data_IF_123855661652
#
_entry.id   IF_123855661652
#
_cell.length_a   1.000
_cell.length_b   1.000
_cell.length_c   1.000
_cell.angle_alpha   90.00
_cell.angle_beta   90.00
_cell.angle_gamma   90.00
#
_symmetry.space_group_name_H-M   'P 1'
#
loop_
_entity.id
_entity.type
_entity.pdbx_description
1 polymer ?
#
# COMPACT_ATOMS: atom_id res chain seq x y z
N UNK A 1 11.24 -5.15 6.00
CA UNK A 1 12.06 -4.64 4.79
C UNK A 1 11.92 -2.70 4.66
N UNK A 2 11.56 -1.97 5.31
CA UNK A 2 11.64 -1.16 5.21
C UNK A 2 10.61 -0.23 4.21
N UNK A 3 9.41 -0.72 4.41
CA UNK A 3 7.90 -0.23 3.67
C UNK A 3 7.57 1.07 4.89
N UNK A 4 6.91 0.95 6.15
CA UNK A 4 6.86 2.40 6.85
C UNK A 4 7.63 3.23 6.52
N UNK A 5 8.93 2.83 6.87
CA UNK A 5 9.72 4.22 6.52
C UNK A 5 9.90 4.78 5.15
N UNK A 6 9.53 3.86 4.66
CA UNK A 6 9.41 4.44 2.69
C UNK A 6 8.32 5.25 2.48
N UNK A 7 7.18 4.22 3.05
CA UNK A 7 5.43 5.48 2.81
C UNK A 7 5.89 6.73 3.62
N UNK A 8 6.10 6.81 4.94
CA UNK A 8 6.57 8.05 5.42
C UNK A 8 7.24 8.70 4.69
N UNK A 9 8.07 8.77 4.31
CA UNK A 9 9.60 9.27 3.22
C UNK A 9 8.35 9.90 2.14
N UNK A 10 7.86 8.86 1.49
CA UNK A 10 6.54 9.43 0.27
C UNK A 10 5.60 10.19 1.12
N UNK A 11 5.22 10.59 1.91
CA UNK A 11 3.67 10.96 2.30
C UNK A 11 4.31 12.83 2.65
N UNK A 12 5.67 12.81 3.13
CA UNK A 12 6.45 14.04 3.13
C UNK A 12 6.50 14.84 2.10
N UNK A 13 6.98 13.49 1.30
CA UNK A 13 7.59 14.35 -0.39
C UNK A 13 5.99 14.38 -0.96
N UNK A 14 4.81 14.14 -0.68
CA UNK A 14 3.67 14.29 -1.88
C UNK A 14 2.60 14.17 -0.69
N UNK A 15 2.21 15.52 -0.42
CA UNK A 15 0.80 15.83 0.18
C UNK A 15 -0.29 15.19 -0.42
N UNK A 16 -0.53 14.89 -1.44
CA UNK A 16 -1.40 14.93 -2.23
C UNK A 16 -1.72 12.91 -2.17
N UNK A 17 -0.85 12.54 -1.56
CA UNK A 17 -0.30 10.81 -1.67
C UNK A 17 -0.80 10.49 0.01
N UNK A 18 -2.36 10.56 0.32
CA UNK A 18 -2.74 9.95 1.20
C UNK A 18 -2.55 8.56 2.17
N UNK A 19 -2.46 8.29 3.04
CA UNK A 19 -2.21 6.70 3.85
C UNK A 19 -3.45 6.25 4.04
N UNK A 20 -3.80 5.02 4.03
CA UNK A 20 -4.84 3.99 4.56
C UNK A 20 -4.42 3.34 5.32
N UNK A 21 -5.14 4.10 6.64
CA UNK A 21 -5.12 4.13 8.11
C UNK A 21 -5.75 2.33 8.26
N UNK A 22 -4.85 1.35 8.42
CA UNK A 22 -5.87 -0.16 8.49
C UNK A 22 -5.89 -0.26 9.44
N UNK A 23 -7.48 -0.92 9.53
CA UNK A 23 -8.00 -1.73 10.91
C UNK A 23 -6.96 -2.95 11.15
N UNK A 24 -7.53 -3.40 12.94
CA UNK A 24 -6.42 -4.46 13.18
C UNK A 24 -7.07 -5.25 14.60
N UNK A 25 -7.40 -5.98 14.43
CA UNK A 25 -7.35 -6.43 15.76
C UNK A 25 -6.42 -6.63 16.92
N UNK A 26 -4.88 -6.84 16.64
CA UNK A 26 -3.72 -6.24 17.32
C UNK A 26 -4.02 -5.19 18.27
N UNK A 27 -3.32 -5.83 19.86
CA UNK A 27 -3.12 -4.80 20.24
C UNK A 27 -2.11 -3.48 20.16
N UNK A 28 -2.41 -2.51 20.67
CA UNK A 28 -1.91 -1.61 20.19
C UNK A 28 -0.29 -1.96 20.80
N UNK A 29 1.21 -1.52 20.12
CA UNK A 29 2.54 -1.27 20.89
C UNK A 29 2.46 -0.23 21.10
N UNK A 30 3.83 -0.30 22.07
CA UNK A 30 4.12 0.66 22.56
C UNK A 30 4.38 1.90 22.22
N UNK A 31 3.72 3.17 21.74
CA UNK A 31 3.95 4.22 20.75
C UNK A 31 2.94 4.35 19.74
N UNK A 32 2.34 3.60 19.48
CA UNK A 32 1.51 3.34 18.72
C UNK A 32 0.08 4.55 18.94
N UNK A 33 -0.46 5.12 17.64
CA UNK A 33 -1.65 6.27 18.24
C UNK A 33 -3.13 5.05 17.77
N UNK A 34 -3.95 5.16 17.97
CA UNK A 34 -5.45 4.61 17.25
C UNK A 34 -5.54 5.53 16.13
N UNK A 35 -6.40 5.64 15.27
CA UNK A 35 -6.83 6.41 13.98
C UNK A 35 -5.54 7.25 13.51
N UNK A 36 -3.96 6.64 13.77
CA UNK A 36 -2.80 7.14 12.99
C UNK A 36 -1.83 6.08 12.22
N UNK A 37 -2.01 5.29 13.57
CA UNK A 37 -1.42 4.39 12.86
C UNK A 37 -2.05 2.76 12.65
N UNK A 38 -2.97 2.97 13.03
CA UNK A 38 -3.78 1.62 12.96
C UNK A 38 -5.31 2.29 13.29
N UNK A 39 -6.52 1.65 13.33
CA UNK A 39 -7.36 1.55 13.77
C UNK A 39 -7.98 0.24 14.25
N UNK A 40 -7.65 0.40 15.81
CA UNK A 40 -7.57 -0.49 16.65
C UNK A 40 -9.08 -0.92 17.32
N UNK A 41 -9.22 -2.09 17.02
CA UNK A 41 -10.79 -2.58 17.13
C UNK A 41 -11.08 -4.13 17.28
N UNK A 42 -11.89 -4.46 18.28
CA UNK A 42 -12.05 -5.67 18.99
C UNK A 42 -12.56 -6.57 17.52
N UNK A 43 -12.72 -7.92 17.75
CA UNK A 43 -12.35 -8.97 16.60
C UNK A 43 -13.69 -9.04 16.30
N UNK A 44 -14.88 -8.94 17.27
CA UNK A 44 -16.46 -8.83 16.33
C UNK A 44 -16.38 -7.98 16.06
N UNK A 45 -16.21 -6.34 16.01
CA UNK A 45 -16.44 -5.72 15.46
C UNK A 45 -15.64 -5.73 14.00
N UNK A 46 -14.76 -6.24 13.92
CA UNK A 46 -13.43 -6.03 12.53
C UNK A 46 -14.58 -7.22 11.53
N UNK A 47 -15.01 -8.23 12.13
CA UNK A 47 -15.86 -9.16 11.47
C UNK A 47 -16.84 -8.50 10.73
N UNK A 48 -17.65 -7.71 11.55
CA UNK A 48 -18.39 -6.89 11.54
C UNK A 48 -18.45 -6.27 10.36
N UNK A 49 -17.46 -5.44 10.23
CA UNK A 49 -17.52 -4.23 9.30
C UNK A 49 -17.09 -5.79 7.75
N UNK A 50 -16.24 -6.39 7.89
CA UNK A 50 -16.31 -7.52 6.65
C UNK A 50 -17.44 -7.79 6.30
N UNK A 51 -18.65 -8.31 6.92
CA UNK A 51 -19.41 -8.80 6.69
C UNK A 51 -20.79 -7.86 5.72
N UNK A 52 -20.55 -6.56 6.05
CA UNK A 52 -21.09 -5.53 5.82
C UNK A 52 -20.41 -4.92 4.67
N UNK A 53 -19.68 -5.65 4.18
CA UNK A 53 -18.89 -5.30 3.06
C UNK A 53 -18.34 -3.71 2.88
N UNK A 54 -17.65 -3.09 4.19
CA UNK A 54 -17.05 -2.14 4.45
C UNK A 54 -15.29 -2.06 4.29
N UNK A 55 -15.09 -3.18 4.19
CA UNK A 55 -13.57 -3.66 4.12
C UNK A 55 -13.10 -3.68 2.83
N UNK A 56 -12.36 -2.78 2.40
CA UNK A 56 -11.17 -3.13 0.85
C UNK A 56 -11.14 -4.23 0.35
N UNK A 57 -10.12 -4.63 1.30
CA UNK A 57 -9.28 -5.55 1.30
C UNK A 57 -9.32 -6.40 3.00
N UNK A 58 -8.74 -7.51 2.99
CA UNK A 58 -9.12 -7.98 4.63
C UNK A 58 -7.77 -9.17 4.78
N UNK A 59 -6.80 -9.58 5.57
CA UNK A 59 -6.32 -10.56 5.90
C UNK A 59 -6.29 -11.08 7.32
N UNK A 60 -5.81 -12.16 7.27
CA UNK A 60 -5.44 -13.10 8.76
C UNK A 60 -4.17 -13.45 8.93
N UNK A 61 -3.41 -12.85 9.73
CA UNK A 61 -2.04 -12.58 10.11
C UNK A 61 -1.65 -13.09 11.38
N UNK A 62 -0.63 -13.33 12.03
CA UNK A 62 -0.52 -14.22 13.17
C UNK A 62 -1.28 -13.90 14.07
N UNK A 63 -2.62 -14.98 13.86
CA UNK A 63 -3.49 -14.68 15.04
C UNK A 63 -4.48 -13.50 15.18
N UNK A 64 -4.50 -12.44 13.81
CA UNK A 64 -5.20 -10.89 14.26
C UNK A 64 -5.94 -10.76 12.89
N UNK A 65 -6.40 -9.81 12.72
CA UNK A 65 -7.30 -9.71 11.91
C UNK A 65 -6.11 -8.17 11.48
N UNK A 66 -6.49 -8.12 9.74
CA UNK A 66 -5.63 -6.44 9.21
C UNK A 66 -6.76 -6.29 8.58
N UNK A 67 -7.15 -4.77 7.64
CA UNK A 67 -8.26 -4.89 6.64
C UNK A 67 -7.87 -3.30 6.41
N UNK A 68 -8.49 -2.73 5.28
CA UNK A 68 -8.41 -1.64 5.16
C UNK A 68 -9.66 -0.70 4.69
N UNK A 69 -10.06 -0.22 5.38
CA UNK A 69 -11.66 0.33 5.40
C UNK A 69 -12.03 1.18 4.15
N UNK A 70 -13.07 0.82 3.24
CA UNK A 70 -13.45 0.79 2.42
C UNK A 70 -13.69 3.05 2.21
N UNK A 71 -14.69 3.31 3.25
CA UNK A 71 -15.23 4.83 2.90
C UNK A 71 -14.34 5.86 3.05
N UNK A 72 -13.21 5.89 4.16
CA UNK A 72 -12.06 6.90 3.48
C UNK A 72 -11.39 6.74 2.36
N UNK A 73 -10.90 5.91 2.16
CA UNK A 73 -10.36 5.46 0.47
C UNK A 73 -11.07 6.04 -0.48
N UNK A 74 -12.18 5.50 -0.64
CA UNK A 74 -13.24 5.77 -1.76
C UNK A 74 -13.80 7.61 -1.74
N UNK A 75 -13.94 7.95 -0.77
CA UNK A 75 -13.71 9.67 -0.06
C UNK A 75 -12.37 10.05 -0.67
N UNK A 76 -11.38 9.85 -0.62
CA UNK A 76 -10.06 10.16 -1.02
C UNK A 76 -10.12 10.15 -2.35
N UNK A 77 -10.35 9.15 -2.96
CA UNK A 77 -10.05 9.12 -4.69
C UNK A 77 -11.01 9.59 -5.21
N UNK A 78 -12.09 9.87 -4.87
CA UNK A 78 -13.36 10.88 -5.14
C UNK A 78 -12.58 12.45 -5.28
N UNK A 79 -11.70 12.78 -4.53
CA UNK A 79 -11.43 14.12 -4.34
C UNK A 79 -10.23 14.25 -5.38
N UNK A 80 -9.76 13.37 -6.21
CA UNK A 80 -8.59 13.08 -6.83
C UNK A 80 -7.52 12.85 -6.68
N UNK A 81 -7.20 12.18 -5.21
CA UNK A 81 -6.15 12.21 -4.84
C UNK A 81 -5.35 10.79 -4.49
N UNK A 82 -4.45 10.17 -4.51
CA UNK A 82 -3.61 8.93 -4.41
C UNK A 82 -3.96 8.60 -3.17
N UNK A 83 -3.93 6.95 -2.75
CA UNK A 83 -4.08 6.48 -1.45
C UNK A 83 -3.03 5.31 -1.55
N UNK A 84 -1.88 5.63 -0.53
CA UNK A 84 -0.51 4.94 -0.43
C UNK A 84 -1.23 3.83 0.69
N UNK A 85 -1.11 2.39 0.42
CA UNK A 85 -1.30 1.04 0.90
C UNK A 85 0.05 0.47 1.50
N UNK A 86 0.24 0.14 2.99
CA UNK A 86 1.52 -1.02 3.53
C UNK A 86 0.71 -1.90 3.80
N UNK A 87 0.35 -3.09 2.86
CA UNK A 87 -0.26 -4.27 3.08
C UNK A 87 0.52 -5.48 3.00
N UNK A 88 -0.13 -6.68 2.73
CA UNK A 88 0.11 -7.78 2.70
C UNK A 88 -0.07 -7.93 1.09
N UNK A 89 0.47 -9.03 0.81
CA UNK A 89 0.36 -10.07 -0.53
C UNK A 89 -0.98 -10.20 -1.13
N UNK A 90 -1.63 -10.61 0.12
CA UNK A 90 -3.16 -11.08 0.47
C UNK A 90 -4.09 -10.13 0.18
N UNK A 91 -4.05 -8.75 0.60
CA UNK A 91 -4.58 -7.61 0.65
C UNK A 91 -3.81 -7.38 -0.87
N UNK A 92 -3.00 -7.19 -1.29
CA UNK A 92 -2.77 -6.35 -2.59
C UNK A 92 -3.47 -7.35 -3.51
N UNK A 93 -3.68 -8.50 -3.70
CA UNK A 93 -4.33 -9.68 -4.63
C UNK A 93 -5.92 -9.08 -4.42
N UNK A 94 -6.50 -8.91 -3.35
CA UNK A 94 -7.65 -8.35 -3.42
C UNK A 94 -7.97 -7.56 -4.03
N UNK A 95 -7.38 -6.46 -3.68
CA UNK A 95 -7.59 -4.68 -4.71
C UNK A 95 -6.76 -4.94 -5.72
N UNK A 96 -6.27 -5.82 -6.66
CA UNK A 96 -5.65 -5.78 -7.53
C UNK A 96 -6.67 -6.65 -8.44
N UNK A 97 -7.88 -7.42 -7.57
CA UNK A 97 -9.34 -7.99 -7.90
C UNK A 97 -10.45 -7.73 -8.03
N UNK A 98 -10.38 -5.91 -7.44
CA UNK A 98 -11.44 -5.05 -7.13
C UNK A 98 -11.74 -4.56 -8.81
N UNK A 99 -12.47 -3.76 -8.39
CA UNK A 99 -13.11 -2.66 -9.29
C UNK A 99 -11.66 -1.37 -9.43
N UNK A 100 -11.41 -1.51 -8.59
CA UNK A 100 -9.84 -0.27 -8.29
C UNK A 100 -9.26 -0.95 -8.87
N UNK A 101 -8.83 -2.20 -9.08
CA UNK A 101 -7.87 -3.24 -9.72
C UNK A 101 -6.94 -2.06 -10.85
N UNK A 102 -7.41 -1.50 -11.84
CA UNK A 102 -7.38 -1.30 -12.94
C UNK A 102 -6.52 0.47 -12.64
N UNK A 103 -6.75 1.19 -11.61
CA UNK A 103 -6.10 2.16 -11.04
C UNK A 103 -5.33 1.74 -10.36
N UNK A 104 -4.85 0.76 -9.66
CA UNK A 104 -3.68 0.24 -8.89
C UNK A 104 -2.71 -0.14 -9.43
N UNK A 105 -1.13 0.17 -8.16
CA UNK A 105 -0.06 0.24 -8.99
C UNK A 105 -0.13 -0.31 -7.51
N UNK A 106 1.03 -1.56 -7.97
CA UNK A 106 1.25 -2.36 -7.20
C UNK A 106 2.97 -2.57 -7.17
N UNK A 107 3.74 -1.83 -5.98
CA UNK A 107 5.26 -2.61 -5.67
C UNK A 107 5.51 -3.41 -4.80
N UNK A 108 6.47 -4.21 -4.76
CA UNK A 108 6.73 -5.16 -3.69
C UNK A 108 8.16 -4.45 -3.55
N UNK A 109 8.49 -4.67 -2.24
CA UNK A 109 9.84 -4.69 -1.76
C UNK A 109 10.72 -5.74 -1.55
N UNK A 110 11.79 -6.18 -2.22
CA UNK A 110 12.67 -7.24 -1.19
C UNK A 110 14.05 -6.58 -0.56
N UNK A 111 14.01 -7.68 0.47
CA UNK A 111 15.41 -7.15 1.08
C UNK A 111 16.27 -7.46 -0.08
N UNK A 112 17.50 -6.90 0.45
CA UNK A 112 18.87 -7.30 -0.18
C UNK A 112 19.30 -8.97 -0.44
N UNK A 113 19.07 -9.50 0.82
CA UNK A 113 19.43 -10.70 0.97
C UNK A 113 18.75 -11.22 2.70
N UNK A 114 18.74 -12.95 2.23
CA UNK A 114 18.41 -13.42 3.81
C UNK A 114 18.98 -13.35 5.04
N UNK A 115 19.88 -12.70 5.29
CA UNK A 115 20.71 -12.95 5.89
C UNK A 115 20.24 -11.14 6.64
N UNK A 116 20.27 -10.76 6.02
CA UNK A 116 20.02 -9.14 6.48
C UNK A 116 18.42 -8.11 6.66
N UNK A 117 17.46 -9.38 6.29
CA UNK A 117 16.33 -9.45 6.18
C UNK A 117 16.22 -9.77 7.95
N UNK A 118 17.02 -11.03 8.08
CA UNK A 118 17.42 -11.49 9.60
C UNK A 118 17.46 -10.59 10.71
N UNK A 119 18.59 -9.99 10.12
CA UNK A 119 19.09 -8.74 11.33
C UNK A 119 18.24 -7.48 11.37
N UNK A 120 17.41 -7.23 10.47
CA UNK A 120 16.52 -6.12 10.43
C UNK A 120 15.42 -6.52 11.23
N UNK A 121 14.93 -7.89 11.25
CA UNK A 121 13.86 -8.53 12.44
C UNK A 121 14.46 -8.50 13.80
N UNK A 122 15.77 -8.53 13.78
CA UNK A 122 16.09 -9.16 15.29
C UNK A 122 16.51 -7.64 15.64
N UNK A 123 17.20 -6.26 14.99
CA UNK A 123 17.22 -5.34 15.30
C UNK A 123 16.14 -4.30 15.90
N UNK A 124 14.82 -5.13 15.35
CA UNK A 124 13.62 -4.52 16.12
C UNK A 124 13.61 -4.40 17.40
N UNK A 125 14.19 -5.34 17.96
CA UNK A 125 14.54 -5.87 19.24
C UNK A 125 13.20 -5.97 20.58
N UNK A 126 12.28 -6.14 19.88
CA UNK A 126 10.94 -6.58 20.34
C UNK A 126 10.32 -8.13 20.33
N UNK A 127 11.18 -9.12 19.90
CA UNK A 127 11.04 -10.50 19.42
C UNK A 127 11.61 -11.64 19.66
N UNK A 128 11.21 -12.14 20.44
CA UNK A 128 11.86 -13.74 20.36
C UNK A 128 12.84 -14.48 19.45
N UNK A 129 13.24 -15.63 19.93
CA UNK A 129 14.00 -16.55 18.40
C UNK A 129 12.91 -16.90 17.47
N UNK A 130 11.82 -17.48 18.54
CA UNK A 130 10.38 -18.07 18.01
C UNK A 130 10.18 -17.49 17.11
N UNK A 131 9.53 -15.99 17.52
CA UNK A 131 8.73 -15.17 17.00
C UNK A 131 9.51 -14.54 15.32
N UNK A 132 10.62 -14.65 15.58
CA UNK A 132 11.88 -14.36 14.32
C UNK A 132 11.93 -15.40 13.64
N UNK A 133 11.72 -16.86 13.77
CA UNK A 133 11.67 -17.52 13.04
C UNK A 133 10.34 -17.75 12.30
N UNK A 134 9.13 -17.39 13.18
CA UNK A 134 7.45 -17.40 12.71
C UNK A 134 7.94 -16.29 11.61
N UNK A 135 8.62 -15.64 11.93
CA UNK A 135 8.64 -14.11 10.57
C UNK A 135 9.06 -14.35 9.53
N UNK A 136 10.41 -14.86 9.65
CA UNK A 136 11.24 -15.57 8.22
C UNK A 136 10.63 -16.25 7.39
N UNK A 137 9.42 -17.36 8.49
CA UNK A 137 9.16 -17.96 7.03
C UNK A 137 7.86 -17.53 6.68
N UNK A 138 7.36 -16.75 7.01
CA UNK A 138 5.99 -15.29 6.97
C UNK A 138 6.42 -14.17 5.54
N UNK A 139 7.81 -14.10 5.92
CA UNK A 139 8.88 -13.43 4.71
C UNK A 139 9.01 -14.20 3.53
N UNK A 140 9.17 -15.41 4.00
CA UNK A 140 9.69 -16.26 2.93
C UNK A 140 8.35 -16.76 2.18
N UNK A 141 7.46 -16.61 2.54
CA UNK A 141 5.89 -16.80 1.90
C UNK A 141 5.44 -15.40 0.94
N UNK A 142 5.87 -14.09 1.91
CA UNK A 142 5.49 -13.32 0.61
C UNK A 142 6.73 -12.76 -0.26
N UNK A 143 7.79 -13.16 -0.07
CA UNK A 143 8.69 -13.11 -1.11
C UNK A 143 7.90 -13.87 -2.41
N UNK A 144 7.60 -15.30 -2.27
CA UNK A 144 6.97 -16.19 -2.96
C UNK A 144 6.11 -15.59 -4.10
N UNK A 145 5.13 -14.66 -3.78
CA UNK A 145 4.09 -13.93 -4.51
C UNK A 145 4.83 -12.49 -5.50
N UNK A 146 6.00 -12.37 -5.29
CA UNK A 146 6.63 -11.45 -6.15
C UNK A 146 6.33 -10.73 -7.46
N UNK A 147 6.18 -11.99 -8.07
CA UNK A 147 5.89 -11.84 -9.44
C UNK A 147 4.34 -11.38 -9.96
N UNK A 148 3.57 -11.14 -8.60
CA UNK A 148 1.88 -10.52 -8.76
C UNK A 148 2.19 -9.07 -8.95
N UNK A 149 3.14 -8.57 -8.73
CA UNK A 149 3.33 -7.03 -9.14
C UNK A 149 3.73 -6.67 -9.99
N UNK A 150 3.74 -5.30 -10.45
CA UNK A 150 3.83 -4.38 -11.58
C UNK A 150 5.01 -4.05 -10.95
N UNK A 151 5.72 -3.71 -10.36
CA UNK A 151 7.40 -3.09 -10.15
C UNK A 151 7.44 -4.18 -8.88
N UNK A 152 9.07 -4.73 -8.32
CA UNK A 152 9.99 -5.39 -7.83
C UNK A 152 11.03 -4.50 -7.77
N UNK A 153 11.72 -4.08 -6.68
CA UNK A 153 12.45 -3.14 -5.77
C UNK A 153 13.53 -4.07 -5.11
N UNK A 154 14.68 -4.03 -5.18
CA UNK A 154 15.42 -4.42 -4.11
C UNK A 154 15.34 -3.46 -3.26
N UNK A 155 15.25 -3.26 -1.90
CA UNK A 155 16.02 -2.36 -0.62
C UNK A 155 16.71 -2.59 -0.21
N UNK A 156 18.23 -1.77 -0.98
CA UNK A 156 19.47 -2.19 -0.40
C UNK A 156 20.15 -0.77 0.07
N UNK A 157 19.48 0.05 -0.57
CA UNK A 157 19.52 1.26 -0.03
C UNK A 157 17.93 2.37 0.43
N UNK A 158 17.96 2.98 1.00
CA UNK A 158 16.71 3.54 1.62
C UNK A 158 16.42 4.94 0.36
N UNK A 159 17.54 5.62 0.71
CA UNK A 159 17.48 7.00 -0.64
C UNK A 159 17.16 6.35 -1.82
N UNK A 160 18.14 5.61 -2.56
CA UNK A 160 17.78 5.11 -3.84
C UNK A 160 16.67 4.55 -3.95
N UNK A 161 15.75 3.57 -2.71
CA UNK A 161 14.55 3.01 -3.47
C UNK A 161 13.53 4.09 -3.20
N UNK A 162 13.68 5.26 -2.37
CA UNK A 162 13.29 5.90 -2.38
C UNK A 162 12.64 7.05 -3.67
N UNK A 163 13.99 7.18 -4.44
CA UNK A 163 14.08 8.25 -5.44
C UNK A 163 13.52 7.04 -6.86
N UNK A 164 13.11 5.74 -6.83
CA UNK A 164 12.63 4.81 -7.82
C UNK A 164 11.77 4.97 -7.34
N UNK A 165 10.81 4.84 -6.26
CA UNK A 165 9.27 4.96 -5.72
C UNK A 165 8.25 6.04 -6.46
N UNK A 166 9.30 7.23 -6.35
CA UNK A 166 9.03 8.64 -6.70
C UNK A 166 8.83 9.08 -8.16
N UNK A 167 9.47 8.02 -8.87
CA UNK A 167 10.10 7.88 -10.21
C UNK A 167 8.76 7.35 -10.75
N UNK A 168 8.45 5.98 -10.31
CA UNK A 168 7.30 4.80 -11.06
C UNK A 168 6.31 5.62 -10.42
N UNK A 169 5.75 6.53 -9.33
CA UNK A 169 4.42 7.25 -8.79
C UNK A 169 4.75 8.87 -10.10
N UNK A 170 5.47 9.07 -10.23
CA UNK A 170 5.39 9.85 -11.20
C UNK A 170 5.20 9.50 -12.91
N UNK A 171 5.97 8.64 -12.97
CA UNK A 171 5.33 7.77 -14.18
C UNK A 171 4.00 7.57 -14.75
N UNK A 172 3.61 7.02 -13.33
CA UNK A 172 2.30 6.01 -13.59
C UNK A 172 1.42 7.12 -13.66
N UNK A 173 1.11 8.36 -13.09
CA UNK A 173 0.47 9.61 -13.19
C UNK A 173 -0.13 9.92 -14.20
N UNK A 174 1.13 10.01 -14.99
CA UNK A 174 1.55 10.38 -16.49
C UNK A 174 1.10 9.30 -17.57
N UNK A 175 0.47 8.48 -17.22
CA UNK A 175 -0.38 7.14 -18.08
C UNK A 175 -1.60 8.07 -18.25
N UNK A 176 -1.84 7.64 -19.77
CA UNK A 176 -3.62 8.36 -20.58
C UNK A 176 -4.65 7.66 -19.48
N UNK A 177 -4.73 6.88 -19.06
CA UNK A 177 -5.49 6.10 -18.26
C UNK A 177 -5.90 6.72 -16.96
N UNK A 178 -4.76 7.46 -16.63
CA UNK A 178 -4.37 8.19 -15.38
C UNK A 178 -4.66 9.59 -15.40
N UNK A 179 -5.31 9.90 -16.78
CA UNK A 179 -5.38 11.34 -17.10
C UNK A 179 -6.76 11.47 -17.63
N UNK A 180 -8.01 11.32 -17.13
CA UNK A 180 -9.02 11.64 -17.63
C UNK A 180 -9.76 12.75 -18.74
N UNK A 181 -9.16 13.85 -17.54
CA UNK A 181 -9.12 15.15 -18.24
C UNK A 181 -8.43 15.37 -19.82
N UNK A 182 -7.66 14.41 -20.60
CA UNK A 182 -7.15 14.59 -21.54
C UNK A 182 -7.79 14.74 -22.61
N UNK A 183 -9.27 13.58 -22.35
CA UNK A 183 -10.29 13.37 -23.63
C UNK A 183 -10.61 14.90 -23.85
N UNK A 184 -11.02 15.92 -22.63
CA UNK A 184 -11.58 17.16 -22.47
C UNK A 184 -10.90 18.04 -23.39
N UNK A 185 -9.40 18.07 -23.05
CA UNK A 185 -8.25 18.71 -24.01
C UNK A 185 -8.31 18.38 -24.98
N UNK A 186 -8.41 17.23 -25.99
CA UNK A 186 -8.36 16.92 -27.00
C UNK A 186 -9.80 17.10 -27.51
N UNK A 187 -10.77 16.98 -27.07
CA UNK A 187 -11.55 17.70 -27.82
C UNK A 187 -11.86 19.48 -27.77
N UNK A 188 -11.29 20.20 -26.94
CA UNK A 188 -11.04 20.88 -27.25
C UNK A 188 -10.19 21.75 -28.37
N UNK A 189 -9.04 20.95 -28.38
CA UNK A 189 -8.32 20.61 -29.69
C UNK A 189 -9.03 20.84 -30.90
N UNK A 190 -9.84 20.07 -31.15
CA UNK A 190 -9.99 19.50 -32.17
C UNK A 190 -11.60 20.61 -32.80
N UNK A 191 -12.33 21.12 -31.67
CA UNK A 191 -13.18 22.31 -31.74
C UNK A 191 -12.32 23.40 -32.35
N UNK A 192 -11.41 23.92 -31.89
CA UNK A 192 -10.65 24.90 -32.09
C UNK A 192 -9.85 24.70 -33.66
N UNK A 193 -9.59 23.64 -34.05
CA UNK A 193 -9.07 23.20 -35.37
C UNK A 193 -10.14 23.11 -36.32
N UNK A 194 -11.29 22.77 -36.12
CA UNK A 194 -12.61 22.92 -37.05
C UNK A 194 -12.75 24.46 -37.32
N UNK A 195 -12.71 25.38 -36.26
CA UNK A 195 -12.82 26.54 -36.21
C UNK A 195 -11.99 27.31 -36.80
N UNK A 196 -11.03 27.24 -37.12
CA UNK A 196 -9.47 27.47 -38.24
C UNK A 196 -9.74 27.11 -39.15
N UNK A 197 -10.10 26.02 -39.99
CA UNK A 197 -10.24 25.45 -41.25
C UNK A 197 -11.10 25.73 -42.26
#
# INVERSE_FOLDING_TARGET
AGKSTLAKRLRVWDPELDFSVSATTRSPRKGEVDGADYHFMEEAEFKGMVAEGEMLEHAHVFGNFYGSPKGPIEKTINTGRDVLFDIDWQGAQQINNSALGAHTLSIFLLPPSIPELRNRLEKRGQDDVETIGRRMEKSWDEISHWGGYDFVLVNDDLDKTEEQLKTIITATRLRRSQQPQLTDHVRALQTQFEETS
#
